data_IF_156153555622
#
_entry.id   IF_156153555622
#
_cell.length_a   1.000
_cell.length_b   1.000
_cell.length_c   1.000
_cell.angle_alpha   90.00
_cell.angle_beta   90.00
_cell.angle_gamma   90.00
#
_symmetry.space_group_name_H-M   'P 1'
#
loop_
_entity.id
_entity.type
_entity.pdbx_description
1 polymer ?
#
# COMPACT_ATOMS: atom_id res chain seq x y z
N UNK A 1 21.30 -33.52 2.34
CA UNK A 1 20.22 -33.71 2.10
C UNK A 1 20.14 -31.98 0.94
N UNK A 2 18.57 -31.53 0.43
CA UNK A 2 18.61 -30.65 -0.19
C UNK A 2 19.00 -29.09 0.09
N UNK A 3 19.64 -28.59 -0.08
CA UNK A 3 19.91 -27.19 0.80
C UNK A 3 18.45 -26.27 -0.01
N UNK A 4 17.96 -25.11 1.57
CA UNK A 4 16.98 -24.31 1.12
C UNK A 4 16.85 -23.74 -0.37
N UNK A 5 17.86 -23.44 -1.10
CA UNK A 5 17.95 -22.97 -2.83
C UNK A 5 17.60 -24.52 -3.35
N UNK A 6 18.24 -25.29 -3.14
CA UNK A 6 17.86 -26.60 -4.27
C UNK A 6 16.64 -26.82 -4.08
N UNK A 7 15.71 -26.84 -3.08
CA UNK A 7 14.47 -26.91 -2.68
C UNK A 7 13.25 -26.12 -3.40
N UNK A 8 13.70 -25.17 -3.30
CA UNK A 8 13.08 -23.51 -3.63
C UNK A 8 13.39 -23.46 -4.98
N UNK A 9 14.54 -24.11 -5.83
CA UNK A 9 14.75 -23.89 -7.25
C UNK A 9 14.11 -25.05 -7.83
N UNK A 10 14.07 -26.28 -7.52
CA UNK A 10 13.46 -27.43 -7.86
C UNK A 10 11.20 -26.92 -7.87
N UNK A 11 10.85 -26.34 -6.61
CA UNK A 11 9.76 -25.96 -6.93
C UNK A 11 9.49 -25.00 -7.77
N UNK A 12 10.45 -24.09 -7.80
CA UNK A 12 10.10 -23.07 -9.37
C UNK A 12 9.69 -23.83 -11.26
N UNK A 13 11.25 -24.78 -10.90
CA UNK A 13 11.30 -25.28 -12.22
C UNK A 13 9.84 -26.42 -12.18
N UNK A 14 9.40 -27.19 -11.33
CA UNK A 14 8.05 -27.85 -11.35
C UNK A 14 6.65 -26.83 -11.63
N UNK A 15 7.07 -25.45 -10.85
CA UNK A 15 5.98 -24.68 -11.15
C UNK A 15 5.58 -24.25 -12.50
N UNK A 16 6.89 -23.58 -13.21
CA UNK A 16 6.77 -23.34 -14.60
C UNK A 16 6.34 -24.48 -15.26
N UNK A 17 7.08 -25.77 -15.53
CA UNK A 17 7.03 -26.68 -16.39
C UNK A 17 5.39 -26.62 -16.33
N UNK A 18 4.56 -26.51 -14.67
CA UNK A 18 3.05 -26.67 -14.99
C UNK A 18 2.22 -25.79 -15.40
N UNK A 19 2.95 -24.45 -15.66
CA UNK A 19 2.41 -23.08 -16.25
C UNK A 19 2.55 -23.18 -17.60
N UNK A 20 3.72 -23.87 -18.02
CA UNK A 20 3.33 -23.87 -19.52
C UNK A 20 3.02 -24.85 -20.36
N UNK A 21 2.19 -25.83 -19.46
CA UNK A 21 1.57 -27.23 -19.07
C UNK A 21 -0.42 -26.53 -20.05
N UNK A 22 -0.41 -25.08 -18.70
CA UNK A 22 -2.27 -25.36 -18.97
C UNK A 22 -1.97 -23.13 -19.40
N UNK A 23 -0.96 -22.77 -19.54
CA UNK A 23 -1.09 -21.31 -19.85
C UNK A 23 -0.21 -21.33 -21.86
N UNK A 24 -0.41 -21.14 -22.55
CA UNK A 24 0.12 -20.62 -23.75
C UNK A 24 1.09 -19.48 -24.05
N UNK A 25 1.30 -18.28 -23.10
CA UNK A 25 2.72 -17.68 -22.36
C UNK A 25 3.35 -18.25 -21.56
N UNK A 26 4.81 -18.07 -21.95
CA UNK A 26 4.97 -18.45 -21.16
C UNK A 26 6.25 -17.63 -20.33
N UNK A 27 6.00 -18.07 -18.64
CA UNK A 27 6.48 -16.73 -17.73
C UNK A 27 7.72 -16.20 -17.15
N UNK A 28 7.97 -14.90 -17.70
CA UNK A 28 9.31 -14.52 -17.63
C UNK A 28 10.05 -13.68 -16.67
N UNK A 29 9.24 -14.02 -15.49
CA UNK A 29 9.28 -13.50 -14.15
C UNK A 29 9.27 -13.82 -12.92
N UNK A 30 10.02 -14.60 -11.97
CA UNK A 30 9.45 -15.28 -10.33
C UNK A 30 9.69 -14.01 -9.73
N UNK A 31 8.19 -13.91 -8.49
CA UNK A 31 7.95 -13.04 -7.71
C UNK A 31 8.06 -13.97 -6.38
N UNK A 32 8.91 -13.57 -5.44
CA UNK A 32 8.90 -13.87 -4.22
C UNK A 32 9.26 -12.69 -3.33
N UNK A 33 9.34 -13.24 -1.71
CA UNK A 33 9.26 -12.62 -0.63
C UNK A 33 10.81 -12.18 -0.58
N UNK A 34 10.78 -10.58 0.06
CA UNK A 34 12.57 -10.48 -0.41
C UNK A 34 13.20 -11.05 0.74
N UNK A 35 12.35 -11.27 2.07
CA UNK A 35 13.04 -12.45 2.93
C UNK A 35 13.83 -13.61 2.51
N UNK A 36 12.76 -13.93 1.78
CA UNK A 36 13.09 -15.16 0.94
C UNK A 36 14.59 -15.18 0.20
N UNK A 37 14.38 -14.20 -0.94
CA UNK A 37 15.64 -13.71 -1.71
C UNK A 37 16.77 -13.99 -0.50
N UNK A 38 16.87 -13.08 0.41
CA UNK A 38 18.11 -12.79 1.29
C UNK A 38 18.33 -14.30 2.15
N UNK A 39 17.73 -14.57 2.73
CA UNK A 39 17.76 -16.16 3.45
C UNK A 39 18.41 -16.74 2.52
N UNK A 40 18.07 -17.48 1.06
CA UNK A 40 18.79 -18.23 0.18
C UNK A 40 19.81 -17.73 -0.44
N UNK A 41 20.62 -16.48 -0.29
CA UNK A 41 21.66 -16.07 -0.62
C UNK A 41 21.48 -15.73 -1.97
N UNK A 42 19.72 -15.34 -2.23
CA UNK A 42 20.17 -14.71 -3.94
C UNK A 42 19.92 -13.30 -3.81
N UNK A 43 20.13 -12.32 -5.37
CA UNK A 43 19.47 -11.04 -5.22
C UNK A 43 19.02 -11.13 -6.45
N UNK A 44 18.16 -9.98 -6.09
CA UNK A 44 16.98 -9.46 -6.97
C UNK A 44 17.48 -8.80 -8.63
N UNK A 45 17.13 -9.09 -9.25
CA UNK A 45 17.19 -9.35 -10.46
C UNK A 45 18.07 -10.43 -11.20
N UNK A 46 18.64 -11.23 -10.22
CA UNK A 46 18.89 -12.88 -10.38
C UNK A 46 18.00 -13.29 -11.62
N UNK A 47 19.32 -14.57 -12.09
CA UNK A 47 18.30 -14.91 -13.04
C UNK A 47 17.99 -16.82 -12.58
N UNK A 48 16.56 -17.07 -12.32
CA UNK A 48 16.65 -18.04 -11.80
C UNK A 48 15.42 -19.16 -12.57
N UNK A 49 16.17 -20.09 -13.11
CA UNK A 49 15.48 -21.23 -13.67
C UNK A 49 15.10 -20.62 -14.94
N UNK A 50 15.93 -19.51 -15.45
CA UNK A 50 15.69 -18.90 -16.87
C UNK A 50 14.27 -17.81 -16.72
N UNK A 51 14.16 -17.41 -15.61
CA UNK A 51 13.17 -16.23 -15.02
C UNK A 51 13.61 -15.27 -13.67
N UNK A 52 13.48 -14.16 -14.65
CA UNK A 52 14.26 -12.86 -13.54
C UNK A 52 13.23 -12.66 -12.18
N UNK A 53 14.04 -12.68 -11.64
CA UNK A 53 14.27 -12.97 -9.60
C UNK A 53 13.56 -11.47 -9.46
N UNK A 54 12.45 -11.07 -9.18
CA UNK A 54 11.73 -9.97 -8.25
C UNK A 54 11.22 -10.11 -7.10
N UNK A 55 11.92 -8.92 -5.94
CA UNK A 55 11.24 -8.90 -4.50
C UNK A 55 9.73 -8.71 -4.71
N UNK A 56 9.06 -9.44 -4.15
CA UNK A 56 7.44 -8.98 -4.06
C UNK A 56 7.56 -8.90 -2.29
N UNK A 57 6.81 -8.11 -1.82
CA UNK A 57 6.58 -8.04 -0.31
C UNK A 57 4.72 -8.64 -0.31
N UNK A 58 4.21 -8.77 -0.96
CA UNK A 58 2.59 -8.94 -1.30
C UNK A 58 2.76 -11.14 -1.36
N UNK A 59 3.78 -11.29 -1.42
CA UNK A 59 4.00 -12.84 -1.74
C UNK A 59 4.55 -13.17 0.12
N UNK A 60 3.74 -13.93 0.38
CA UNK A 60 3.67 -14.62 1.72
C UNK A 60 5.20 -15.50 1.66
N UNK A 61 5.80 -15.91 2.53
CA UNK A 61 7.29 -16.49 2.78
C UNK A 61 6.60 -17.86 2.53
N UNK A 62 7.91 -18.78 1.61
CA UNK A 62 7.69 -20.11 1.23
C UNK A 62 6.95 -20.11 -0.04
N UNK A 63 6.25 -18.66 -0.05
CA UNK A 63 5.61 -19.08 -1.66
C UNK A 63 6.16 -17.79 -2.85
N UNK A 64 5.58 -18.39 -3.91
CA UNK A 64 6.30 -17.54 -5.45
C UNK A 64 5.14 -17.56 -6.02
N UNK A 65 5.37 -16.47 -6.94
CA UNK A 65 4.07 -16.15 -8.24
C UNK A 65 5.20 -16.36 -9.58
N UNK A 66 4.39 -16.86 -10.65
CA UNK A 66 4.85 -16.65 -11.60
C UNK A 66 4.36 -15.62 -12.36
N UNK A 67 4.88 -14.66 -13.42
CA UNK A 67 4.52 -13.52 -13.78
C UNK A 67 4.71 -13.85 -15.28
N UNK A 68 3.62 -14.23 -16.56
CA UNK A 68 3.84 -14.21 -17.65
C UNK A 68 2.96 -13.08 -18.61
N UNK A 69 3.10 -12.90 -19.77
CA UNK A 69 2.83 -11.97 -20.70
C UNK A 69 1.31 -12.21 -20.80
N UNK A 70 0.84 -12.84 -20.44
CA UNK A 70 -0.65 -13.37 -20.54
C UNK A 70 -1.41 -13.02 -20.07
N UNK A 71 -1.28 -12.56 -18.18
CA UNK A 71 -2.12 -11.84 -17.09
C UNK A 71 -1.99 -10.39 -17.23
N UNK A 72 -2.71 -9.37 -18.57
CA UNK A 72 -2.76 -7.88 -18.02
C UNK A 72 -4.50 -7.97 -17.89
N UNK A 73 -4.82 -8.26 -17.29
CA UNK A 73 -6.23 -7.38 -17.14
C UNK A 73 -6.20 -6.32 -17.35
N UNK A 74 -6.65 -5.28 -18.31
CA UNK A 74 -6.63 -3.62 -18.61
C UNK A 74 -6.41 -2.95 -17.45
N UNK A 75 -5.30 -2.22 -17.22
CA UNK A 75 -5.09 -1.62 -16.06
C UNK A 75 -6.57 -0.43 -16.43
N UNK A 76 -7.26 -0.22 -15.36
CA UNK A 76 -8.09 0.95 -15.10
C UNK A 76 -7.19 2.22 -14.28
N UNK A 77 -6.61 2.86 -15.37
CA UNK A 77 -6.29 4.35 -15.44
C UNK A 77 -6.90 4.76 -14.36
N UNK A 78 -6.14 5.17 -12.94
CA UNK A 78 -6.58 6.24 -12.13
C UNK A 78 -5.08 6.89 -11.67
N UNK A 79 -5.31 7.39 -12.71
CA UNK A 79 -3.92 8.34 -12.48
C UNK A 79 -3.85 9.02 -11.37
N UNK A 80 -2.89 8.72 -10.47
CA UNK A 80 -2.43 9.28 -9.08
C UNK A 80 -1.82 10.61 -9.34
N UNK A 81 -2.12 11.50 -9.58
CA UNK A 81 -1.64 13.07 -9.73
C UNK A 81 -1.65 12.88 -8.17
N UNK A 82 -0.23 13.00 -7.70
CA UNK A 82 0.81 13.76 -6.94
C UNK A 82 1.03 15.13 -6.78
N UNK A 83 -0.44 15.62 -6.47
CA UNK A 83 -0.29 17.19 -5.66
C UNK A 83 0.09 17.67 -5.06
N UNK A 84 1.39 17.85 -4.80
CA UNK A 84 2.72 17.93 -4.13
C UNK A 84 2.60 19.46 -3.36
N UNK A 85 1.56 20.06 -2.67
CA UNK A 85 1.43 20.82 -2.57
C UNK A 85 1.95 21.40 -1.54
N UNK A 86 3.87 22.09 -1.65
CA UNK A 86 4.75 22.75 -0.82
C UNK A 86 3.64 23.78 -0.05
N UNK A 87 4.53 23.68 1.29
CA UNK A 87 4.06 24.30 2.74
C UNK A 87 3.66 26.07 2.28
N UNK A 88 3.07 26.19 2.13
CA UNK A 88 2.51 28.06 2.09
C UNK A 88 3.69 28.68 3.19
N UNK A 89 4.80 29.49 2.86
CA UNK A 89 4.97 30.33 3.68
C UNK A 89 3.90 31.74 3.49
N UNK A 90 3.47 31.99 4.78
CA UNK A 90 2.98 33.09 5.09
C UNK A 90 3.62 35.02 4.91
N UNK A 91 2.93 35.43 3.55
CA UNK A 91 3.45 36.73 2.95
C UNK A 91 2.69 37.45 4.26
N UNK A 92 3.25 37.96 5.09
CA UNK A 92 2.96 39.12 5.96
C UNK A 92 2.73 40.53 5.38
N UNK A 93 1.44 40.93 4.78
CA UNK A 93 1.09 42.08 4.16
C UNK A 93 0.72 43.10 5.81
N UNK A 94 1.56 43.84 5.43
CA UNK A 94 0.66 45.09 7.03
C UNK A 94 -0.57 45.78 6.53
N UNK A 95 -1.52 45.84 7.21
CA UNK A 95 -2.45 46.52 6.86
C UNK A 95 -2.62 47.63 8.02
N UNK A 96 -2.42 48.86 7.24
CA UNK A 96 -2.70 50.23 8.14
C UNK A 96 -3.73 50.77 9.22
N UNK A 97 -3.55 51.13 10.26
CA UNK A 97 -4.14 51.51 10.82
C UNK A 97 -4.94 52.74 10.53
N UNK A 98 -6.53 53.05 10.59
CA UNK A 98 -7.34 54.03 10.42
C UNK A 98 -8.37 53.91 11.51
N UNK A 99 -9.08 55.50 11.74
CA UNK A 99 -9.38 55.56 13.15
C UNK A 99 -11.03 55.38 13.19
N UNK A 100 -11.96 55.24 14.44
CA UNK A 100 -13.11 55.30 14.83
C UNK A 100 -14.22 55.33 14.21
N UNK A 101 -15.17 54.81 14.51
CA UNK A 101 -15.97 54.73 16.43
C UNK A 101 -16.84 54.29 16.38
N UNK A 102 -17.97 54.30 17.31
CA UNK A 102 -18.00 53.23 18.76
C UNK A 102 -20.21 52.90 18.39
N UNK A 103 -20.26 52.03 19.06
CA UNK A 103 -21.72 51.27 18.86
C UNK A 103 -20.99 50.38 20.23
N UNK A 104 -22.51 50.37 21.42
CA UNK A 104 -22.54 49.88 22.89
C UNK A 104 -23.45 49.40 23.45
N UNK A 105 -23.63 48.32 24.02
CA UNK A 105 -24.38 47.63 24.30
C UNK A 105 -25.07 46.56 23.34
N UNK A 106 -25.42 45.34 23.60
CA UNK A 106 -26.53 44.87 25.04
C UNK A 106 -26.36 43.32 25.15
N UNK A 107 -26.10 42.94 26.30
CA UNK A 107 -27.23 41.89 27.46
C UNK A 107 -27.54 41.12 26.84
N UNK A 108 -27.59 40.00 28.00
CA UNK A 108 -28.13 38.67 28.55
C UNK A 108 -28.12 37.52 27.76
N UNK A 109 -27.87 36.64 27.71
CA UNK A 109 -27.62 34.88 27.64
C UNK A 109 -28.93 34.03 26.86
N UNK A 110 -29.12 32.93 26.63
CA UNK A 110 -29.98 32.13 26.45
C UNK A 110 -29.62 31.00 25.64
N UNK A 111 -29.55 29.64 25.61
CA UNK A 111 -29.29 28.50 25.34
C UNK A 111 -29.52 27.13 25.87
N UNK A 112 -30.25 26.39 25.76
CA UNK A 112 -30.66 25.50 26.85
C UNK A 112 -29.76 23.91 27.14
N UNK A 113 -30.07 23.88 28.77
CA UNK A 113 -29.22 22.94 29.51
C UNK A 113 -30.19 21.43 29.03
N UNK A 114 -29.64 20.88 28.42
CA UNK A 114 -29.85 19.09 27.86
C UNK A 114 -29.04 18.48 29.72
N UNK A 115 -29.66 18.35 30.28
CA UNK A 115 -29.26 17.34 31.43
C UNK A 115 -29.98 15.70 31.13
N UNK A 116 -28.82 14.77 31.41
CA UNK A 116 -28.98 13.16 31.24
C UNK A 116 -30.07 12.48 31.99
N UNK A 117 -30.64 11.70 31.56
CA UNK A 117 -30.82 10.58 32.19
C UNK A 117 -30.95 8.86 31.80
N UNK A 118 -29.41 8.56 32.15
CA UNK A 118 -28.84 7.62 33.18
C UNK A 118 -29.56 5.99 32.04
N UNK A 119 -28.54 5.17 32.41
CA UNK A 119 -28.50 3.54 31.77
C UNK A 119 -29.53 2.85 32.55
N UNK A 120 -30.32 2.22 32.45
CA UNK A 120 -31.16 0.97 33.43
C UNK A 120 -30.26 -0.39 32.69
N UNK A 121 -29.74 -0.77 33.86
CA UNK A 121 -29.65 -2.21 34.22
C UNK A 121 -30.42 -3.33 34.66
N UNK A 122 -30.65 -4.09 33.91
CA UNK A 122 -32.00 -5.55 35.03
C UNK A 122 -31.41 -6.69 34.28
N UNK A 123 -30.99 -7.73 34.91
CA UNK A 123 -30.79 -8.99 35.31
C UNK A 123 -31.70 -9.45 36.23
N UNK A 124 -32.55 -10.63 35.15
CA UNK A 124 -33.77 -11.40 36.28
C UNK A 124 -34.72 -11.07 36.04
#
# INVERSE_FOLDING_TARGET
MASAEGKNFEAIVKGKEQHNKNCPFPPHTVRMNPFEIERMQWEEGDTIAGLLLEGDGKVGTGSFRLICDGMEPPELDIEETEAVSGPAEPLTVPVPVGPGGPGREEDAPSGPRYAAMRPVTGRR
#
